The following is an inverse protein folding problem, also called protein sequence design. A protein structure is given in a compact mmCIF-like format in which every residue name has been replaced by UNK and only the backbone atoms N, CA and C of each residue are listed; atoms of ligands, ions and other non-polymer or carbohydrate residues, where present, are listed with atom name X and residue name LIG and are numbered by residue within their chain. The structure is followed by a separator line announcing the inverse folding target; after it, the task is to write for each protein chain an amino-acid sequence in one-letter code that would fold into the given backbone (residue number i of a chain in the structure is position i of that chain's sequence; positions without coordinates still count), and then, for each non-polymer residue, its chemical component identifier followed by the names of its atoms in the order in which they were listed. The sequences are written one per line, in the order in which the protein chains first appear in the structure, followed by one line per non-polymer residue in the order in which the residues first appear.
data_IF_118054102163
#
_entry.id   IF_118054102163
#
_cell.length_a   1.000
_cell.length_b   1.000
_cell.length_c   1.000
_cell.angle_alpha   90.00
_cell.angle_beta   90.00
_cell.angle_gamma   90.00
#
_symmetry.space_group_name_H-M   'P 1'
#
loop_
_entity.id
_entity.type
_entity.pdbx_description
1 polymer ?
#
# COMPACT_ATOMS: atom_id res chain seq x y z
N UNK A 1 19.48 38.55 -48.20
CA UNK A 1 19.60 38.26 -46.70
C UNK A 1 19.18 37.04 -46.49
N UNK A 2 19.51 35.88 -47.01
CA UNK A 2 18.47 35.03 -46.39
C UNK A 2 18.51 34.19 -45.49
N UNK A 3 17.25 34.33 -44.96
CA UNK A 3 17.26 33.50 -43.60
C UNK A 3 17.32 31.52 -43.93
N UNK A 4 18.39 31.40 -43.49
CA UNK A 4 18.30 30.14 -43.43
C UNK A 4 17.76 29.04 -42.11
N UNK A 5 16.48 28.70 -42.65
CA UNK A 5 15.79 28.01 -41.83
C UNK A 5 16.81 26.42 -41.77
N UNK A 6 17.50 26.54 -40.21
CA UNK A 6 17.92 25.51 -39.26
C UNK A 6 16.61 24.03 -39.46
N UNK A 7 16.81 23.13 -40.36
CA UNK A 7 15.78 21.94 -40.01
C UNK A 7 16.69 20.87 -39.34
N UNK A 8 16.40 20.91 -37.57
CA UNK A 8 16.94 19.82 -36.27
C UNK A 8 16.33 18.59 -37.10
N UNK A 9 17.18 18.05 -37.80
CA UNK A 9 16.82 16.16 -38.06
C UNK A 9 16.84 15.85 -36.73
N UNK A 10 16.30 15.70 -35.68
CA UNK A 10 16.32 14.83 -34.42
C UNK A 10 16.77 13.38 -35.20
N UNK A 11 17.65 12.91 -35.46
CA UNK A 11 18.43 11.57 -35.25
C UNK A 11 17.87 10.76 -34.27
N UNK A 12 16.67 10.06 -35.04
CA UNK A 12 15.99 8.75 -34.06
C UNK A 12 17.58 7.95 -33.88
N UNK A 13 17.23 7.62 -32.58
CA UNK A 13 18.73 7.25 -31.67
C UNK A 13 18.02 5.26 -31.51
N UNK A 14 18.18 4.43 -32.26
CA UNK A 14 18.04 3.49 -32.93
C UNK A 14 18.26 2.43 -31.41
N UNK A 15 17.47 1.79 -30.30
CA UNK A 15 18.38 1.28 -29.19
C UNK A 15 17.86 -0.55 -29.51
N UNK A 16 19.28 -0.98 -29.35
CA UNK A 16 19.00 -1.93 -29.70
C UNK A 16 18.34 -3.05 -28.21
N UNK A 17 18.32 -2.47 -27.31
CA UNK A 17 17.94 -3.04 -26.04
C UNK A 17 17.33 -1.84 -25.17
N UNK A 18 15.73 -2.60 -24.01
CA UNK A 18 15.10 -1.19 -23.31
C UNK A 18 16.37 -0.81 -22.47
N UNK A 19 17.49 -1.99 -22.22
CA UNK A 19 18.27 -1.23 -20.97
C UNK A 19 18.98 -0.23 -21.48
N UNK A 20 19.67 -0.24 -22.45
CA UNK A 20 20.09 1.16 -23.53
C UNK A 20 19.50 2.50 -23.73
N UNK A 21 17.86 2.14 -23.86
CA UNK A 21 17.33 3.21 -23.52
C UNK A 21 17.07 3.88 -22.40
N UNK A 22 16.74 2.92 -21.54
CA UNK A 22 16.65 3.23 -19.80
C UNK A 22 18.28 3.90 -19.45
N UNK A 23 18.73 3.75 -20.11
CA UNK A 23 20.12 3.91 -19.28
C UNK A 23 20.33 5.32 -20.35
N UNK A 24 20.26 5.39 -21.21
CA UNK A 24 20.61 7.20 -21.79
C UNK A 24 19.47 7.90 -21.88
N UNK A 25 18.23 7.43 -21.45
CA UNK A 25 17.35 8.17 -21.49
C UNK A 25 17.46 9.37 -19.93
N UNK A 26 18.12 7.97 -19.03
CA UNK A 26 18.39 8.16 -17.10
C UNK A 26 19.65 9.77 -17.27
N UNK A 27 20.48 8.96 -18.14
CA UNK A 27 21.88 10.19 -18.49
C UNK A 27 21.58 11.32 -19.29
N UNK A 28 20.68 11.43 -19.62
CA UNK A 28 19.79 12.53 -20.99
C UNK A 28 19.27 13.78 -19.96
N UNK A 29 18.47 12.84 -18.78
CA UNK A 29 17.86 13.93 -17.81
C UNK A 29 18.12 14.07 -16.53
N UNK A 30 19.44 13.52 -16.39
CA UNK A 30 20.23 13.70 -15.21
C UNK A 30 19.26 12.93 -13.94
N UNK A 31 17.81 12.33 -13.89
CA UNK A 31 16.61 11.90 -13.25
C UNK A 31 16.10 10.78 -13.62
N UNK A 32 15.47 10.40 -13.06
CA UNK A 32 14.80 9.30 -13.15
C UNK A 32 13.67 9.08 -14.14
N UNK A 33 13.29 8.76 -15.04
CA UNK A 33 12.01 9.18 -15.55
C UNK A 33 10.81 8.73 -15.37
N UNK A 34 9.50 9.33 -15.15
CA UNK A 34 8.27 8.98 -15.05
C UNK A 34 7.50 7.60 -15.43
N UNK A 35 6.79 6.97 -14.96
CA UNK A 35 6.52 5.53 -15.32
C UNK A 35 6.10 5.67 -16.42
N UNK A 36 4.97 7.05 -16.95
CA UNK A 36 4.36 7.29 -18.06
C UNK A 36 5.40 7.73 -19.22
N UNK A 37 6.10 8.57 -19.04
CA UNK A 37 7.25 8.84 -20.26
C UNK A 37 8.25 7.93 -20.83
N UNK A 38 8.54 6.99 -19.60
CA UNK A 38 9.48 5.62 -20.02
C UNK A 38 8.49 4.70 -20.51
N UNK A 39 7.59 4.57 -20.20
CA UNK A 39 6.59 3.49 -20.73
C UNK A 39 5.84 4.33 -22.33
N UNK A 40 5.65 5.46 -22.41
CA UNK A 40 5.35 5.96 -24.00
C UNK A 40 7.02 5.85 -24.70
N UNK A 41 8.14 5.66 -24.41
CA UNK A 41 9.44 5.95 -25.28
C UNK A 41 10.06 4.38 -25.66
N UNK A 42 9.50 3.19 -24.52
CA UNK A 42 10.03 2.13 -24.63
C UNK A 42 8.98 1.87 -25.45
N UNK A 43 7.47 1.49 -25.24
CA UNK A 43 6.49 1.41 -26.43
C UNK A 43 6.69 2.00 -27.87
N UNK A 44 7.63 2.80 -27.85
CA UNK A 44 7.65 3.65 -29.11
C UNK A 44 8.70 3.17 -30.15
N UNK A 45 9.79 2.97 -28.72
CA UNK A 45 11.19 1.97 -29.26
C UNK A 45 10.94 0.33 -29.78
N UNK A 46 10.39 -0.22 -28.79
CA UNK A 46 9.81 -1.31 -28.65
C UNK A 46 8.40 -1.87 -28.56
N UNK A 47 7.78 -1.57 -30.04
CA UNK A 47 6.14 -2.10 -29.96
C UNK A 47 5.83 -3.00 -29.25
N UNK A 48 6.64 -4.40 -29.77
CA UNK A 48 6.02 -5.58 -29.02
C UNK A 48 6.67 -6.23 -27.74
N UNK A 49 6.98 -4.82 -26.84
CA UNK A 49 7.46 -5.48 -25.71
C UNK A 49 6.22 -5.60 -24.79
N UNK A 50 6.50 -6.38 -23.83
CA UNK A 50 5.71 -6.99 -22.97
C UNK A 50 6.01 -5.69 -21.65
N UNK A 51 6.63 -4.43 -22.11
CA UNK A 51 6.62 -3.35 -20.74
C UNK A 51 5.41 -3.11 -20.05
N UNK A 52 6.01 -3.85 -18.73
CA UNK A 52 4.97 -3.19 -17.41
C UNK A 52 5.42 -2.60 -16.13
N UNK A 53 4.48 -2.14 -15.38
CA UNK A 53 5.43 -1.77 -14.45
C UNK A 53 6.40 -2.10 -13.21
N UNK A 54 5.65 -3.63 -13.32
CA UNK A 54 6.79 -4.12 -13.16
C UNK A 54 8.57 -4.25 -13.13
N UNK A 55 8.12 -3.94 -14.23
CA UNK A 55 9.84 -3.39 -15.15
C UNK A 55 10.22 -2.39 -14.91
N UNK A 56 9.67 -1.41 -14.81
CA UNK A 56 9.94 0.15 -14.71
C UNK A 56 10.59 -0.07 -13.12
N UNK A 57 9.53 -0.76 -12.07
CA UNK A 57 10.37 -0.57 -10.95
C UNK A 57 11.76 -1.48 -10.89
N UNK A 58 11.95 -2.38 -11.48
CA UNK A 58 13.04 -2.78 -11.31
C UNK A 58 14.20 -2.50 -12.10
N UNK A 59 14.20 -1.42 -13.09
CA UNK A 59 15.35 -0.61 -13.35
C UNK A 59 15.23 0.51 -12.72
N UNK A 60 14.50 1.06 -12.08
CA UNK A 60 14.84 2.15 -11.39
C UNK A 60 15.67 1.68 -9.82
N UNK A 61 14.86 0.13 -9.17
CA UNK A 61 15.68 -0.24 -8.09
C UNK A 61 17.25 -0.85 -8.59
N UNK A 62 17.72 -1.19 -9.59
CA UNK A 62 18.88 -1.59 -9.84
C UNK A 62 19.97 -0.16 -10.09
N UNK A 63 19.08 0.68 -10.80
CA UNK A 63 20.04 2.09 -10.81
C UNK A 63 20.28 2.40 -9.54
N UNK A 64 18.97 2.49 -8.54
CA UNK A 64 19.47 3.00 -7.11
C UNK A 64 20.20 2.39 -6.52
N UNK A 65 20.45 1.11 -6.72
CA UNK A 65 21.78 0.34 -5.53
C UNK A 65 22.66 0.44 -6.80
N UNK A 66 22.94 1.24 -7.83
CA UNK A 66 24.19 1.01 -8.39
C UNK A 66 24.91 -0.29 -9.19
N UNK A 67 23.73 -1.31 -9.36
CA UNK A 67 23.74 -2.61 -10.18
C UNK A 67 23.95 -1.77 -11.93
N UNK A 68 23.19 -1.06 -12.37
CA UNK A 68 23.07 -0.69 -13.57
C UNK A 68 23.58 0.64 -13.27
N UNK A 69 24.92 0.99 -14.11
CA UNK A 69 26.01 2.60 -13.74
C UNK A 69 24.83 3.52 -15.09
N UNK A 70 24.96 4.48 -14.47
CA UNK A 70 23.78 5.54 -15.73
C UNK A 70 25.25 6.39 -15.25
N UNK A 71 26.03 7.07 -17.17
CA UNK A 71 26.79 7.62 -16.86
C UNK A 71 26.05 9.46 -16.35
N UNK A 72 27.01 10.12 -15.54
CA UNK A 72 26.69 11.62 -15.14
C UNK A 72 25.31 11.45 -13.92
N UNK A 73 24.86 9.99 -13.74
CA UNK A 73 23.83 10.21 -12.72
C UNK A 73 24.27 9.50 -10.93
N UNK A 74 23.59 10.73 -10.17
CA UNK A 74 24.16 10.46 -8.44
C UNK A 74 23.02 10.18 -8.04
N UNK A 75 22.97 9.40 -6.98
CA UNK A 75 21.72 8.74 -6.95
C UNK A 75 21.06 9.31 -5.92
N UNK A 76 21.88 10.58 -5.35
CA UNK A 76 20.96 11.73 -4.73
C UNK A 76 20.13 12.32 -5.40
N UNK A 77 19.81 12.24 -6.83
CA UNK A 77 18.49 12.62 -7.46
C UNK A 77 17.58 11.95 -7.95
N UNK A 78 17.49 11.00 -7.21
CA UNK A 78 16.41 9.40 -7.58
C UNK A 78 15.55 10.12 -6.33
N UNK A 79 15.44 11.01 -5.09
CA UNK A 79 14.47 11.44 -4.18
C UNK A 79 12.96 11.13 -5.03
N UNK A 80 11.96 10.58 -5.61
CA UNK A 80 10.84 10.25 -5.61
C UNK A 80 10.11 9.94 -4.50
N UNK A 81 9.73 10.73 -3.70
CA UNK A 81 8.94 10.28 -2.75
C UNK A 81 7.46 10.13 -3.04
N UNK A 82 7.14 9.71 -4.23
CA UNK A 82 6.14 9.11 -4.98
C UNK A 82 5.93 7.38 -4.99
N UNK A 83 7.28 7.20 -5.28
CA UNK A 83 7.08 5.27 -5.40
C UNK A 83 7.60 4.91 -4.44
N UNK A 84 8.66 5.19 -3.73
CA UNK A 84 9.07 4.94 -2.02
C UNK A 84 7.56 4.59 -1.50
N UNK A 85 6.64 5.59 -1.75
CA UNK A 85 5.32 5.54 -0.77
C UNK A 85 4.64 4.66 -1.71
N UNK A 86 4.35 4.77 -3.49
CA UNK A 86 3.75 3.36 -4.27
C UNK A 86 4.14 2.17 -3.69
N UNK A 87 5.70 1.45 -3.29
CA UNK A 87 6.28 0.67 -3.24
C UNK A 87 5.73 -0.07 -1.87
N UNK A 88 6.13 1.20 -0.85
CA UNK A 88 5.07 0.98 0.41
C UNK A 88 4.29 0.65 0.60
N UNK A 89 2.96 1.54 -0.14
CA UNK A 89 1.12 1.32 -0.44
C UNK A 89 0.86 -0.11 -0.86
N UNK A 90 1.78 -0.54 -1.72
CA UNK A 90 1.57 -1.97 -2.24
C UNK A 90 2.50 -3.52 -1.23
N UNK A 91 3.32 -2.61 -0.47
CA UNK A 91 3.44 -4.01 0.39
C UNK A 91 2.73 -3.72 1.74
N UNK A 92 2.25 -2.14 2.19
CA UNK A 92 1.19 -2.35 2.94
C UNK A 92 -0.47 -3.06 2.59
N UNK A 93 -0.79 -2.64 1.51
CA UNK A 93 -2.45 -3.46 0.99
C UNK A 93 -1.82 -4.96 1.37
N UNK A 94 -0.52 -5.80 1.01
CA UNK A 94 -0.56 -6.84 0.60
C UNK A 94 -0.29 -7.18 1.98
N UNK A 95 0.22 -6.76 2.89
CA UNK A 95 -0.26 -7.27 4.91
C UNK A 95 -1.05 -6.63 5.22
N UNK A 96 -2.16 -6.28 4.90
CA UNK A 96 -3.36 -5.87 5.31
C UNK A 96 -4.13 -7.18 5.19
N UNK A 97 -3.82 -7.69 3.50
CA UNK A 97 -5.21 -8.60 3.10
C UNK A 97 -4.34 -9.64 3.54
N UNK A 98 -2.86 -10.34 4.29
CA UNK A 98 -2.57 -11.64 4.90
C UNK A 98 -3.01 -11.08 6.34
N UNK A 99 -2.95 -10.12 6.77
CA UNK A 99 -3.62 -9.95 8.05
C UNK A 99 -5.35 -10.18 8.25
N UNK A 100 -5.20 -9.82 7.62
CA UNK A 100 -7.52 -10.15 6.90
C UNK A 100 -7.34 -11.55 7.03
N UNK A 101 -6.74 -12.02 6.00
CA UNK A 101 -6.82 -13.52 6.03
C UNK A 101 -6.79 -14.44 6.82
N UNK A 102 -5.54 -13.97 7.99
CA UNK A 102 -5.33 -14.61 9.01
C UNK A 102 -6.18 -14.34 10.33
N UNK A 103 -6.43 -12.99 10.90
CA UNK A 103 -7.65 -12.98 11.66
C UNK A 103 -9.39 -13.56 10.73
N UNK A 104 -9.45 -13.37 10.18
CA UNK A 104 -10.47 -14.15 9.22
C UNK A 104 -10.52 -16.05 9.94
N UNK A 105 -9.57 -16.51 9.97
CA UNK A 105 -9.12 -17.91 10.91
C UNK A 105 -8.90 -17.87 12.14
N UNK A 106 -8.41 -16.88 12.66
CA UNK A 106 -7.90 -17.37 13.79
C UNK A 106 -8.66 -15.80 14.52
N UNK A 107 -9.61 -15.37 14.95
CA UNK A 107 -10.65 -14.28 15.48
C UNK A 107 -10.15 -14.25 16.86
N UNK A 108 -9.98 -15.38 17.55
CA UNK A 108 -9.75 -15.67 19.21
C UNK A 108 -8.69 -14.67 19.70
N UNK A 109 -7.63 -14.90 18.21
CA UNK A 109 -6.10 -14.19 18.93
C UNK A 109 -6.54 -12.80 19.33
N UNK A 110 -7.45 -12.19 18.74
CA UNK A 110 -7.76 -11.03 19.16
C UNK A 110 -8.59 -10.47 20.38
N UNK A 111 -9.25 -11.95 20.67
CA UNK A 111 -10.14 -11.85 22.26
C UNK A 111 -10.82 -13.14 22.35
N UNK A 112 -10.54 -13.71 23.51
CA UNK A 112 -11.07 -15.43 23.52
C UNK A 112 -12.52 -15.03 23.57
N UNK A 113 -13.43 -16.26 22.66
CA UNK A 113 -14.99 -16.57 22.37
C UNK A 113 -15.46 -15.39 21.60
N UNK A 114 -14.31 -14.41 20.75
CA UNK A 114 -14.82 -13.96 19.57
C UNK A 114 -15.45 -14.93 18.31
N UNK A 115 -16.46 -14.87 17.62
CA UNK A 115 -17.26 -15.46 17.15
C UNK A 115 -17.20 -14.54 15.36
N UNK A 116 -16.70 -15.04 14.09
CA UNK A 116 -17.09 -13.97 12.95
C UNK A 116 -18.96 -14.23 12.80
N UNK A 117 -19.44 -13.23 12.51
CA UNK A 117 -20.96 -13.58 11.71
C UNK A 117 -21.29 -13.99 10.80
N UNK A 118 -22.10 -14.58 10.63
CA UNK A 118 -22.62 -15.01 9.34
C UNK A 118 -22.16 -14.39 8.03
N UNK A 119 -21.36 -14.06 7.28
CA UNK A 119 -21.21 -12.76 6.29
C UNK A 119 -20.45 -11.99 6.68
N UNK A 120 -19.70 -12.05 7.75
CA UNK A 120 -18.57 -10.81 8.52
C UNK A 120 -17.72 -10.57 7.92
N UNK A 121 -17.11 -11.14 7.16
CA UNK A 121 -16.15 -10.72 6.39
C UNK A 121 -16.35 -9.92 5.19
N UNK A 122 -15.62 -8.73 5.45
CA UNK A 122 -15.46 -7.06 4.13
C UNK A 122 -17.42 -7.08 4.23
N UNK A 123 -17.98 -6.67 5.68
CA UNK A 123 -19.46 -6.84 5.50
C UNK A 123 -19.88 -5.64 5.80
N UNK A 124 -20.70 -5.37 4.56
CA UNK A 124 -21.15 -3.66 3.54
C UNK A 124 -22.39 -3.12 4.49
N UNK A 125 -22.10 -2.02 5.09
CA UNK A 125 -22.78 -0.98 5.52
C UNK A 125 -22.99 0.22 4.92
N UNK A 126 -23.91 1.05 5.31
CA UNK A 126 -23.90 2.09 4.65
C UNK A 126 -22.59 3.11 4.57
N UNK A 127 -22.16 3.14 5.63
CA UNK A 127 -21.11 3.84 6.25
C UNK A 127 -19.08 3.66 4.78
N UNK A 128 -19.91 2.23 4.37
CA UNK A 128 -18.58 1.47 3.60
C UNK A 128 -18.66 0.06 3.97
N UNK A 129 -17.16 -0.37 4.20
CA UNK A 129 -17.26 -1.99 4.50
C UNK A 129 -16.36 -2.30 5.47
N UNK A 130 -16.57 -2.91 6.48
CA UNK A 130 -16.04 -3.59 8.17
C UNK A 130 -15.41 -4.64 7.63
N UNK A 131 -14.13 -4.83 8.23
CA UNK A 131 -12.87 -5.75 7.62
C UNK A 131 -13.42 -6.78 8.10
N UNK A 132 -13.70 -7.13 9.57
CA UNK A 132 -14.34 -8.11 10.24
C UNK A 132 -15.74 -7.58 10.96
N UNK A 133 -16.78 -7.99 11.00
CA UNK A 133 -17.77 -8.24 12.26
C UNK A 133 -18.09 -9.42 12.70
N UNK A 134 -17.76 -9.34 13.70
CA UNK A 134 -17.77 -10.34 14.91
C UNK A 134 -19.25 -10.22 15.97
N UNK A 135 -19.19 -11.34 16.70
CA UNK A 135 -20.04 -11.18 18.37
C UNK A 135 -18.94 -11.62 19.26
N UNK A 136 -19.21 -11.31 20.59
CA UNK A 136 -18.59 -11.96 21.69
C UNK A 136 -19.15 -12.71 22.41
N UNK A 137 -18.85 -13.63 23.49
CA UNK A 137 -19.91 -14.91 23.95
C UNK A 137 -20.92 -13.87 24.76
N UNK A 138 -21.08 -12.65 25.08
CA UNK A 138 -22.61 -11.25 25.37
C UNK A 138 -23.11 -11.76 24.38
N UNK A 139 -23.07 -11.50 23.14
CA UNK A 139 -23.88 -11.69 22.25
C UNK A 139 -23.70 -10.08 21.63
N UNK A 140 -22.57 -9.60 22.38
CA UNK A 140 -22.27 -7.90 21.66
C UNK A 140 -21.79 -7.72 20.47
N UNK A 141 -22.39 -7.12 19.36
CA UNK A 141 -21.37 -6.77 17.84
C UNK A 141 -20.18 -6.32 18.41
N UNK A 142 -19.07 -7.11 17.61
CA UNK A 142 -17.59 -6.25 17.60
C UNK A 142 -17.00 -5.87 16.19
N UNK A 143 -17.11 -4.60 15.61
CA UNK A 143 -16.76 -4.32 14.48
C UNK A 143 -15.40 -3.98 14.44
N UNK A 144 -14.74 -4.90 13.85
CA UNK A 144 -13.03 -5.10 13.60
C UNK A 144 -12.47 -4.01 12.98
N UNK A 145 -11.52 -3.16 12.88
CA UNK A 145 -10.88 -2.66 11.53
C UNK A 145 -9.61 -2.85 11.49
N UNK A 146 -8.57 -3.02 10.58
CA UNK A 146 -7.53 -3.80 10.05
C UNK A 146 -6.71 -2.58 9.56
N UNK A 147 -5.18 -2.73 10.22
CA UNK A 147 -4.26 -1.36 9.30
C UNK A 147 -3.09 -2.48 9.38
N UNK A 148 -2.24 -3.14 8.15
CA UNK A 148 -1.18 -3.16 7.88
C UNK A 148 0.08 -2.53 8.62
N UNK A 149 0.12 -0.91 8.42
CA UNK A 149 0.87 -0.14 9.35
C UNK A 149 0.87 0.61 10.23
N UNK A 150 0.86 1.56 10.98
CA UNK A 150 0.95 2.39 12.29
C UNK A 150 -0.58 3.01 11.75
N UNK A 151 -1.72 2.66 12.80
CA UNK A 151 -2.99 3.50 12.14
C UNK A 151 -3.10 5.33 12.92
N UNK A 152 -3.41 6.15 12.04
CA UNK A 152 -3.67 7.12 12.14
C UNK A 152 -5.05 7.55 12.83
N UNK A 153 -5.62 9.09 13.00
CA UNK A 153 -6.68 9.61 12.83
C UNK A 153 -7.87 9.47 12.32
N UNK A 154 -7.61 8.83 11.10
CA UNK A 154 -8.52 8.34 10.16
C UNK A 154 -9.12 6.98 9.85
N UNK A 155 -8.33 6.00 10.71
CA UNK A 155 -8.93 4.45 10.93
C UNK A 155 -9.22 4.77 12.20
N UNK A 156 -9.21 5.27 13.51
CA UNK A 156 -9.86 5.31 14.55
C UNK A 156 -11.68 6.31 13.76
N UNK A 157 -11.55 7.18 13.43
CA UNK A 157 -12.60 7.71 12.46
C UNK A 157 -13.46 6.97 12.13
N UNK A 158 -13.01 6.05 10.88
CA UNK A 158 -13.58 5.14 10.23
C UNK A 158 -13.89 3.73 11.04
N UNK A 159 -13.60 3.45 12.24
CA UNK A 159 -14.15 2.55 12.98
C UNK A 159 -15.30 2.79 13.75
N UNK A 160 -15.02 3.94 14.38
CA UNK A 160 -16.44 5.04 14.84
C UNK A 160 -17.59 5.19 13.75
N UNK A 161 -17.40 5.44 12.44
CA UNK A 161 -18.48 5.59 11.64
C UNK A 161 -18.66 4.07 11.54
N UNK A 162 -18.16 2.89 11.53
CA UNK A 162 -19.23 1.69 11.09
C UNK A 162 -19.99 1.42 12.08
N UNK A 163 -19.10 1.25 13.67
CA UNK A 163 -19.94 1.58 15.07
C UNK A 163 -21.59 2.14 14.88
N UNK A 164 -20.81 3.33 14.80
CA UNK A 164 -22.42 4.17 14.58
C UNK A 164 -23.43 3.57 13.67
N UNK A 165 -23.15 3.64 12.38
CA UNK A 165 -23.68 2.85 11.22
C UNK A 165 -24.28 1.83 10.94
N UNK A 166 -23.61 0.60 12.15
CA UNK A 166 -24.11 -0.52 12.51
C UNK A 166 -25.35 -0.48 13.53
N UNK A 167 -25.02 0.38 14.37
CA UNK A 167 -25.65 0.67 15.88
C UNK A 167 -27.09 1.17 15.31
N UNK A 168 -27.24 2.34 14.21
CA UNK A 168 -28.12 2.53 14.01
C UNK A 168 -29.39 1.05 12.95
N UNK A 169 -28.15 0.83 11.98
CA UNK A 169 -28.82 -0.33 11.03
C UNK A 169 -29.76 -1.28 11.99
N UNK A 170 -29.20 -1.73 12.94
CA UNK A 170 -29.59 -2.81 14.01
C UNK A 170 -30.60 -2.29 15.00
N UNK A 171 -30.47 -1.47 15.29
CA UNK A 171 -31.51 -0.38 16.05
C UNK A 171 -30.97 -1.02 17.65
N UNK A 172 -29.68 -1.06 17.55
CA UNK A 172 -28.87 -1.23 19.24
C UNK A 172 -27.68 -0.65 19.66
N UNK A 173 -27.37 -0.31 20.64
CA UNK A 173 -26.36 0.63 21.79
C UNK A 173 -25.43 -0.83 21.73
N UNK A 174 -25.89 -1.73 21.63
CA UNK A 174 -24.63 -2.91 21.78
C UNK A 174 -23.68 -3.64 20.48
N UNK A 175 -22.78 -2.04 20.01
CA UNK A 175 -21.63 -2.25 19.15
C UNK A 175 -20.46 -1.43 19.54
N UNK A 176 -19.59 -2.22 19.83
CA UNK A 176 -17.60 -2.07 19.97
C UNK A 176 -16.81 -2.49 19.08
N UNK A 177 -16.14 -1.70 19.18
CA UNK A 177 -15.06 -1.11 17.91
C UNK A 177 -13.61 -2.02 18.27
N UNK A 178 -13.16 -2.70 17.41
CA UNK A 178 -11.11 -3.31 17.92
C UNK A 178 -10.67 -2.55 16.66
N UNK A 179 -9.66 -2.02 16.62
CA UNK A 179 -8.42 -1.56 15.95
C UNK A 179 -7.41 -2.49 16.40
N UNK A 180 -7.03 -2.81 15.14
CA UNK A 180 -5.83 -3.97 15.08
C UNK A 180 -4.93 -3.26 14.38
N UNK A 181 -3.60 -2.59 14.13
CA UNK A 181 -2.32 -1.92 14.04
C UNK A 181 -1.29 -2.54 14.76
N UNK A 182 -0.02 -2.28 13.70
CA UNK A 182 1.09 -2.80 13.89
C UNK A 182 1.90 -1.59 14.98
N UNK A 183 1.41 -0.54 14.74
CA UNK A 183 1.56 0.99 15.87
C UNK A 183 0.19 1.15 15.92
N UNK A 184 0.45 2.89 16.84
CA UNK A 184 -0.53 3.86 16.70
C UNK A 184 0.25 5.18 17.10
N UNK A 185 -0.79 5.85 16.52
CA UNK A 185 -0.06 7.51 16.98
C UNK A 185 -0.81 7.87 18.15
N UNK A 186 -0.40 8.51 18.72
CA UNK A 186 -0.82 9.21 20.33
C UNK A 186 -1.97 9.84 19.89
N UNK A 187 -2.48 10.19 18.74
CA UNK A 187 -3.66 10.66 19.39
C UNK A 187 -4.79 9.65 18.84
N UNK A 188 -4.42 8.45 18.33
CA UNK A 188 -5.28 7.69 18.29
C UNK A 188 -5.30 6.91 19.42
N UNK A 189 -4.57 6.84 20.24
CA UNK A 189 -4.35 5.93 21.87
C UNK A 189 -5.19 7.06 22.79
N UNK A 190 -5.15 8.46 22.93
CA UNK A 190 -5.56 9.27 23.42
C UNK A 190 -7.19 9.41 22.32
N UNK A 191 -7.64 9.07 22.04
CA UNK A 191 -8.94 9.05 21.76
C UNK A 191 -9.50 7.68 21.83
N UNK A 192 -8.85 7.01 21.38
CA UNK A 192 -9.62 5.65 22.22
C UNK A 192 -9.48 5.39 23.55
N UNK A 193 -8.73 6.22 24.27
CA UNK A 193 -8.91 6.15 25.98
C UNK A 193 -10.05 7.10 26.20
N UNK A 194 -10.68 7.66 25.07
CA UNK A 194 -12.03 8.76 25.60
C UNK A 194 -13.22 7.81 25.46
N UNK A 195 -13.31 6.82 24.92
CA UNK A 195 -14.42 6.50 24.24
C UNK A 195 -14.57 4.56 24.94
N UNK A 196 -15.00 4.27 25.27
CA UNK A 196 -15.75 2.88 26.52
C UNK A 196 -15.39 1.79 25.68
N UNK A 197 -16.04 1.56 24.66
CA UNK A 197 -16.29 0.48 23.84
C UNK A 197 -15.10 0.68 22.81
N UNK A 198 -14.06 1.40 22.56
CA UNK A 198 -12.97 0.71 21.51
C UNK A 198 -11.82 0.52 22.35
N UNK A 199 -10.87 -0.63 21.68
CA UNK A 199 -10.24 -1.44 21.84
C UNK A 199 -9.09 -1.57 20.91
N UNK A 200 -7.83 -0.75 21.25
CA UNK A 200 -6.69 -1.05 20.34
C UNK A 200 -5.63 -2.28 20.89
N UNK A 201 -5.56 -2.83 19.88
CA UNK A 201 -4.81 -4.29 19.02
C UNK A 201 -3.68 -4.28 18.57
N UNK A 202 -2.50 -4.18 19.33
CA UNK A 202 -1.53 -4.31 18.70
C UNK A 202 -0.87 -5.62 18.01
N UNK A 203 -0.88 -6.28 17.03
CA UNK A 203 -0.02 -7.35 16.13
C UNK A 203 1.53 -7.38 16.21
N UNK A 204 2.02 -7.92 16.13
CA UNK A 204 3.45 -8.00 15.87
C UNK A 204 3.62 -9.90 14.61
N UNK A 205 4.69 -9.75 13.73
CA UNK A 205 4.86 -10.75 13.01
C UNK A 205 6.72 -10.74 13.23
N UNK A 206 6.96 -12.26 13.73
CA UNK A 206 7.77 -12.99 14.17
C UNK A 206 8.67 -13.92 12.61
N UNK A 207 9.63 -14.00 12.70
CA UNK A 207 10.12 -15.06 12.13
C UNK A 207 11.04 -16.29 12.71
N UNK A 208 10.90 -17.47 12.90
CA UNK A 208 11.68 -18.60 13.49
C UNK A 208 12.44 -19.21 12.10
N UNK A 209 13.74 -19.09 12.33
CA UNK A 209 14.57 -19.67 11.38
C UNK A 209 15.21 -21.06 11.66
N UNK A 210 15.19 -21.55 11.19
CA UNK A 210 16.17 -23.46 11.50
C UNK A 210 16.90 -23.89 10.35
N UNK A 211 18.35 -23.89 10.84
CA UNK A 211 18.91 -24.56 10.18
C UNK A 211 18.84 -25.95 9.46
N UNK A 212 18.88 -26.59 8.37
CA UNK A 212 18.10 -28.04 7.80
C UNK A 212 19.73 -28.27 7.50
N UNK A 213 20.60 -28.65 7.92
CA UNK A 213 21.74 -28.96 7.52
C UNK A 213 21.59 -30.74 7.13
#
# INVERSE_FOLDING_TARGET
PLRRALCNKEESVEYSTIKELVVDVCATEGVFPSYEKLTALVLESFPTSKWQKTHYAWYKSKIKRGEIEVPGFTVADTIDEENDVQESIDASLSLEKDLHSYLARNIQDIEDGLSIVEGGIEYAVDAGRIDILAQDKSGQFVVIELKAGKAKDSALGQLLGYMGCLSESLVTTNVRGVLVASDFDKRVVFGAKAISNVKLVKYQISFNLEIVT
#
